data_IF_152154435952
#
_entry.id   IF_152154435952
#
_cell.length_a   1.000
_cell.length_b   1.000
_cell.length_c   1.000
_cell.angle_alpha   90.00
_cell.angle_beta   90.00
_cell.angle_gamma   90.00
#
_symmetry.space_group_name_H-M   'P 1'
#
loop_
_entity.id
_entity.type
_entity.pdbx_description
1 polymer ?
#
# COMPACT_ATOMS: atom_id res chain seq x y z
N UNK A 1 -0.12 35.49 -12.97
CA UNK A 1 0.42 34.73 -14.01
C UNK A 1 0.64 33.54 -13.53
N UNK A 2 -0.26 32.28 -13.85
CA UNK A 2 -0.16 30.74 -13.12
C UNK A 2 1.47 30.45 -13.88
N UNK A 3 2.29 29.28 -12.74
CA UNK A 3 3.19 28.92 -13.26
C UNK A 3 2.71 27.87 -14.74
N UNK A 4 3.58 28.18 -15.62
CA UNK A 4 3.02 27.14 -16.86
C UNK A 4 4.15 26.07 -16.34
N UNK A 5 3.25 24.89 -15.75
CA UNK A 5 3.78 23.39 -16.19
C UNK A 5 4.42 22.75 -17.03
N UNK A 6 5.08 22.25 -17.36
CA UNK A 6 6.26 21.86 -18.46
C UNK A 6 5.66 21.12 -19.81
N UNK A 7 4.31 21.00 -19.76
CA UNK A 7 3.53 20.72 -20.92
C UNK A 7 3.71 19.58 -21.51
N UNK A 8 4.23 18.71 -20.73
CA UNK A 8 4.17 16.89 -20.73
C UNK A 8 3.29 16.30 -20.50
N UNK A 9 2.58 16.48 -20.04
CA UNK A 9 1.07 15.54 -19.35
C UNK A 9 0.63 14.44 -20.31
N UNK A 10 0.26 15.24 -21.61
CA UNK A 10 -0.20 14.85 -22.22
C UNK A 10 0.50 13.74 -23.39
N UNK A 11 2.10 14.34 -23.16
CA UNK A 11 2.83 13.58 -24.14
C UNK A 11 3.23 12.30 -23.55
N UNK A 12 3.57 11.93 -21.85
CA UNK A 12 3.43 11.03 -20.98
C UNK A 12 2.46 10.41 -21.31
N UNK A 13 0.53 10.43 -20.96
CA UNK A 13 -0.46 10.22 -21.37
C UNK A 13 -0.66 9.21 -22.64
N UNK A 14 0.28 9.59 -23.79
CA UNK A 14 0.26 8.90 -24.68
C UNK A 14 1.31 7.82 -25.20
N UNK A 15 2.41 8.22 -24.32
CA UNK A 15 3.09 7.16 -24.07
C UNK A 15 3.06 5.76 -23.14
N UNK A 16 2.61 6.10 -22.05
CA UNK A 16 2.00 4.68 -21.56
C UNK A 16 0.72 4.39 -22.33
N UNK A 17 -0.14 4.93 -22.52
CA UNK A 17 -1.36 4.23 -23.57
C UNK A 17 -1.17 3.31 -24.47
N UNK A 18 0.64 3.61 -25.39
CA UNK A 18 0.67 3.46 -26.59
C UNK A 18 1.96 1.97 -25.75
N UNK A 19 2.36 2.24 -24.70
CA UNK A 19 3.47 0.91 -24.39
C UNK A 19 2.24 0.00 -23.81
N UNK A 20 1.03 0.36 -22.81
CA UNK A 20 0.13 -0.99 -22.87
C UNK A 20 -0.71 -1.39 -24.22
N UNK A 21 -0.53 -1.28 -25.67
CA UNK A 21 -0.73 -1.62 -26.78
C UNK A 21 -2.58 -0.64 -27.22
N UNK A 22 -2.91 0.47 -26.68
CA UNK A 22 -4.14 0.78 -26.18
C UNK A 22 -4.40 2.73 -27.14
N UNK A 23 -5.55 2.95 -26.84
CA UNK A 23 -5.28 4.66 -27.54
C UNK A 23 -5.83 5.52 -26.85
N UNK A 24 -5.42 6.79 -27.31
CA UNK A 24 -5.91 7.71 -26.57
C UNK A 24 -6.09 8.54 -27.45
N UNK A 25 -7.58 9.06 -27.53
CA UNK A 25 -8.26 10.59 -28.04
C UNK A 25 -8.47 11.53 -27.58
N UNK A 26 -8.89 12.91 -27.76
CA UNK A 26 -9.29 14.36 -27.01
C UNK A 26 -10.36 14.61 -28.49
N UNK A 27 -11.18 15.19 -27.33
CA UNK A 27 -12.58 15.99 -28.32
C UNK A 27 -12.70 17.37 -27.40
N UNK A 28 -13.23 18.36 -28.18
CA UNK A 28 -13.73 19.51 -27.42
C UNK A 28 -14.78 20.19 -28.48
N UNK A 29 -15.85 20.85 -28.13
CA UNK A 29 -16.54 21.84 -28.63
C UNK A 29 -16.35 23.45 -28.80
N UNK A 30 -15.02 23.25 -28.31
CA UNK A 30 -14.46 24.37 -28.44
C UNK A 30 -14.12 25.23 -27.14
N UNK A 31 -14.00 26.42 -26.83
CA UNK A 31 -13.83 27.80 -25.58
C UNK A 31 -15.09 27.64 -25.01
N UNK A 32 -14.84 27.07 -24.01
CA UNK A 32 -16.40 27.10 -22.50
C UNK A 32 -16.85 25.84 -22.55
N UNK A 33 -16.67 24.76 -23.86
CA UNK A 33 -17.73 23.40 -23.90
C UNK A 33 -16.94 22.62 -23.63
N UNK A 34 -15.62 22.65 -22.53
CA UNK A 34 -15.03 21.16 -21.92
C UNK A 34 -14.59 20.89 -23.37
N UNK A 35 -13.95 19.71 -22.43
CA UNK A 35 -12.89 18.69 -23.04
C UNK A 35 -13.49 17.37 -22.53
N UNK A 36 -13.58 16.44 -23.81
CA UNK A 36 -13.39 14.69 -23.74
C UNK A 36 -12.04 14.13 -23.33
N UNK A 37 -12.00 13.14 -22.89
CA UNK A 37 -10.20 12.44 -22.85
C UNK A 37 -11.01 11.07 -22.95
N UNK A 38 -10.64 10.38 -24.35
CA UNK A 38 -10.83 8.93 -24.30
C UNK A 38 -9.69 8.04 -24.60
N UNK A 39 -9.74 7.14 -23.44
CA UNK A 39 -8.36 5.99 -23.51
C UNK A 39 -9.17 4.92 -23.54
N UNK A 40 -8.54 3.72 -24.22
CA UNK A 40 -8.55 2.74 -25.14
C UNK A 40 -7.63 1.80 -24.43
N UNK A 41 -7.84 0.72 -23.38
CA UNK A 41 -6.64 -0.44 -23.63
C UNK A 41 -7.70 -1.69 -23.82
N UNK A 42 -6.50 -2.18 -24.50
CA UNK A 42 -6.87 -4.17 -24.99
C UNK A 42 -7.13 -4.85 -23.48
N UNK A 43 -8.40 -5.46 -23.94
CA UNK A 43 -8.74 -6.30 -22.43
C UNK A 43 -7.97 -7.31 -22.80
N UNK A 44 -7.10 -7.77 -21.67
CA UNK A 44 -6.56 -9.51 -21.48
C UNK A 44 -7.11 -10.09 -21.44
N UNK A 45 -7.83 -10.89 -22.06
CA UNK A 45 -8.17 -12.08 -22.13
C UNK A 45 -7.61 -12.98 -21.17
N UNK A 46 -7.39 -13.31 -20.05
CA UNK A 46 -6.92 -14.46 -19.67
C UNK A 46 -7.29 -15.93 -20.44
N UNK A 47 -6.68 -16.19 -21.29
CA UNK A 47 -7.38 -17.58 -22.55
C UNK A 47 -7.13 -18.37 -21.53
N UNK A 48 -8.41 -19.40 -21.94
CA UNK A 48 -8.65 -20.50 -21.38
C UNK A 48 -7.41 -21.70 -21.15
N UNK A 49 -5.91 -21.35 -21.57
CA UNK A 49 -5.00 -22.08 -21.25
C UNK A 49 -4.82 -22.11 -19.48
N UNK A 50 -5.39 -21.08 -18.70
CA UNK A 50 -5.17 -20.54 -17.43
C UNK A 50 -6.31 -22.20 -16.41
N UNK A 51 -7.66 -22.42 -17.15
CA UNK A 51 -8.49 -22.89 -16.52
C UNK A 51 -8.31 -24.41 -17.00
N UNK A 52 -7.21 -24.87 -17.32
CA UNK A 52 -6.69 -26.16 -18.15
C UNK A 52 -5.43 -26.54 -16.81
N UNK A 53 -4.51 -25.62 -16.77
CA UNK A 53 -3.67 -25.43 -15.73
C UNK A 53 -4.05 -25.57 -14.05
N UNK A 54 -5.20 -24.88 -14.43
CA UNK A 54 -5.86 -24.63 -12.70
C UNK A 54 -6.07 -26.18 -12.37
N UNK A 55 -6.27 -27.15 -13.32
CA UNK A 55 -7.36 -28.04 -12.71
C UNK A 55 -6.55 -29.50 -12.32
N UNK A 56 -5.37 -29.34 -12.22
CA UNK A 56 -4.06 -29.89 -11.89
C UNK A 56 -3.29 -29.56 -10.78
N UNK A 57 -3.04 -27.94 -10.70
CA UNK A 57 -2.92 -27.38 -9.48
C UNK A 57 -3.28 -26.35 -9.08
N UNK A 58 -4.66 -26.44 -8.78
CA UNK A 58 -5.93 -25.73 -8.35
C UNK A 58 -6.65 -26.78 -6.87
N UNK A 59 -6.22 -27.99 -7.16
CA UNK A 59 -7.00 -28.66 -5.60
C UNK A 59 -6.55 -28.40 -4.15
N UNK A 60 -5.49 -27.50 -4.28
CA UNK A 60 -4.61 -27.19 -2.93
C UNK A 60 -5.01 -25.23 -2.67
N UNK A 61 -5.54 -24.56 -4.05
CA UNK A 61 -6.07 -23.38 -3.36
C UNK A 61 -7.35 -23.00 -3.67
N UNK A 62 -8.36 -24.18 -2.90
CA UNK A 62 -9.36 -23.30 -2.23
C UNK A 62 -8.49 -22.31 -1.10
N UNK A 63 -9.05 -20.92 -1.04
CA UNK A 63 -9.24 -20.00 0.34
C UNK A 63 -9.59 -21.17 1.01
N UNK A 64 -9.04 -21.92 2.10
CA UNK A 64 -9.35 -22.19 3.29
C UNK A 64 -9.82 -20.85 3.97
N UNK A 65 -10.82 -20.83 4.72
CA UNK A 65 -11.11 -19.49 5.34
C UNK A 65 -9.30 -19.56 6.26
N UNK A 66 -8.81 -18.63 6.14
CA UNK A 66 -7.64 -18.15 6.73
C UNK A 66 -7.63 -18.35 8.29
N UNK A 67 -7.75 -19.43 8.94
CA UNK A 67 -7.48 -19.80 10.10
C UNK A 67 -5.98 -19.13 10.78
N UNK A 68 -6.00 -18.08 10.13
CA UNK A 68 -4.79 -16.79 10.78
C UNK A 68 -5.70 -16.45 12.05
N UNK A 69 -4.94 -16.22 13.18
CA UNK A 69 -5.23 -15.91 14.37
C UNK A 69 -5.50 -14.08 14.27
N UNK A 70 -6.45 -13.59 14.21
CA UNK A 70 -6.99 -12.30 14.54
C UNK A 70 -5.92 -10.90 15.16
N UNK A 71 -4.93 -10.43 14.28
CA UNK A 71 -4.35 -9.46 14.85
C UNK A 71 -4.70 -8.54 15.13
N UNK A 72 -4.22 -7.39 15.76
CA UNK A 72 -4.38 -5.72 16.30
C UNK A 72 -3.41 -5.05 15.55
N UNK A 73 -3.73 -4.53 14.42
CA UNK A 73 -2.79 -3.44 13.31
C UNK A 73 -3.15 -2.46 13.54
N UNK A 74 -2.43 -1.39 13.22
CA UNK A 74 -2.17 0.06 13.92
C UNK A 74 -1.88 0.49 12.24
N UNK A 75 -2.04 1.53 11.25
CA UNK A 75 -1.82 1.38 10.51
C UNK A 75 -1.27 3.17 10.43
N UNK A 76 -0.34 3.58 9.84
CA UNK A 76 0.40 4.95 10.24
C UNK A 76 0.50 5.45 8.87
N UNK A 77 -0.33 6.39 8.45
CA UNK A 77 0.09 7.03 7.04
C UNK A 77 -0.72 8.38 6.65
N UNK A 78 -0.47 9.53 6.16
CA UNK A 78 -0.93 10.76 6.28
C UNK A 78 -1.77 10.91 4.78
N UNK A 79 -1.87 10.07 4.12
CA UNK A 79 -2.79 9.70 2.88
C UNK A 79 -3.94 9.08 3.54
N UNK A 80 -4.90 9.54 3.87
CA UNK A 80 -6.18 9.05 4.63
C UNK A 80 -6.82 7.91 3.59
N UNK A 81 -7.04 8.25 2.22
CA UNK A 81 -7.97 7.82 2.02
C UNK A 81 -7.14 6.15 1.48
N UNK A 82 -5.97 6.63 1.15
CA UNK A 82 -4.55 5.22 1.15
C UNK A 82 -4.84 4.18 2.66
N UNK A 83 -4.77 5.08 3.60
CA UNK A 83 -4.67 4.31 5.20
C UNK A 83 -6.16 3.99 4.88
N UNK A 84 -7.38 4.16 5.22
CA UNK A 84 -8.75 3.85 5.14
C UNK A 84 -8.90 2.65 3.84
N UNK A 85 -8.57 2.80 2.76
CA UNK A 85 -8.81 1.61 1.77
C UNK A 85 -8.06 0.31 2.68
N UNK A 86 -6.85 0.52 2.87
CA UNK A 86 -5.86 -0.73 3.19
C UNK A 86 -6.06 -1.10 4.67
N UNK A 87 -7.02 -0.08 5.49
CA UNK A 87 -7.51 -0.96 6.87
C UNK A 87 -9.14 -1.50 6.38
N UNK A 88 -9.85 -1.32 5.71
CA UNK A 88 -11.15 -1.96 5.24
C UNK A 88 -10.79 -3.22 4.40
N UNK A 89 -9.47 -3.32 3.74
CA UNK A 89 -9.20 -4.44 3.27
C UNK A 89 -8.41 -5.84 4.28
N UNK A 90 -7.38 -5.18 5.18
CA UNK A 90 -7.42 -5.71 6.78
C UNK A 90 -8.99 -6.18 7.67
N UNK A 91 -9.30 -5.25 8.08
CA UNK A 91 -10.79 -5.52 8.85
C UNK A 91 -11.52 -6.83 7.78
N UNK A 92 -11.90 -6.53 6.44
CA UNK A 92 -12.32 -7.88 5.89
C UNK A 92 -11.67 -9.24 5.96
N UNK A 93 -9.93 -9.47 5.98
CA UNK A 93 -9.62 -10.29 6.55
C UNK A 93 -9.78 -11.07 7.68
N UNK A 94 -10.26 -10.06 8.80
CA UNK A 94 -10.92 -10.67 9.87
C UNK A 94 -9.67 -10.06 11.07
N UNK A 95 -9.02 -9.13 10.79
CA UNK A 95 -8.08 -8.21 11.30
C UNK A 95 -9.00 -7.05 12.16
N UNK A 96 -8.25 -6.61 13.86
CA UNK A 96 -8.54 -5.43 14.18
C UNK A 96 -8.00 -4.53 13.92
N UNK A 97 -8.18 -3.34 13.16
CA UNK A 97 -7.26 -2.38 12.53
C UNK A 97 -7.84 -1.03 13.06
N UNK A 98 -6.86 -0.34 13.67
CA UNK A 98 -6.92 1.11 13.58
C UNK A 98 -5.70 1.86 13.18
N UNK A 99 -6.08 3.36 12.51
CA UNK A 99 -5.51 3.84 11.83
C UNK A 99 -4.79 5.34 12.56
N UNK A 100 -3.71 5.59 12.50
CA UNK A 100 -3.41 7.20 12.87
C UNK A 100 -3.12 7.72 11.84
N UNK A 101 -3.19 8.84 11.59
CA UNK A 101 -2.69 9.88 10.48
C UNK A 101 -1.14 10.85 10.36
N UNK A 102 -0.59 11.06 11.67
CA UNK A 102 0.30 11.17 11.19
C UNK A 102 1.26 10.66 13.06
N UNK A 103 2.34 10.85 13.37
CA UNK A 103 3.52 10.24 14.11
C UNK A 103 3.08 10.32 15.59
N UNK A 104 2.67 11.75 15.71
CA UNK A 104 2.45 12.00 17.48
C UNK A 104 0.87 10.93 17.64
N UNK A 105 0.26 11.50 16.97
CA UNK A 105 -1.33 10.34 16.89
C UNK A 105 -0.75 9.22 17.59
N UNK A 106 0.26 8.60 16.35
CA UNK A 106 0.81 6.90 16.44
C UNK A 106 1.41 6.76 17.87
N UNK A 107 2.06 7.50 18.91
CA UNK A 107 2.74 7.78 19.86
C UNK A 107 1.86 7.62 20.63
N UNK A 108 1.12 8.52 20.66
CA UNK A 108 -0.25 8.23 21.82
C UNK A 108 -1.22 7.38 21.64
N UNK A 109 -1.44 6.55 20.76
CA UNK A 109 -2.14 5.17 20.45
C UNK A 109 -1.43 4.10 20.80
N UNK A 110 -0.51 3.97 20.31
CA UNK A 110 -0.02 2.71 20.02
C UNK A 110 -0.15 1.87 21.35
N UNK A 111 0.56 2.60 22.63
CA UNK A 111 0.43 2.04 24.01
C UNK A 111 -0.38 1.45 24.67
N UNK A 112 -1.81 2.61 24.36
CA UNK A 112 -3.14 1.89 24.49
C UNK A 112 -3.61 0.43 24.11
N UNK A 113 -3.54 0.96 22.35
CA UNK A 113 -4.30 -0.36 21.53
C UNK A 113 -3.04 -1.50 21.78
N UNK A 114 -1.86 -1.60 22.14
CA UNK A 114 -0.61 -2.40 22.58
C UNK A 114 -0.78 -3.02 20.83
N UNK A 115 -0.91 -2.78 19.79
CA UNK A 115 -0.84 -3.06 18.41
C UNK A 115 0.13 -4.50 18.49
N UNK A 116 -0.19 -5.57 17.90
CA UNK A 116 0.83 -6.44 17.24
C UNK A 116 1.54 -6.51 15.91
N UNK A 117 1.28 -5.36 15.86
CA UNK A 117 1.74 -5.47 14.08
C UNK A 117 1.57 -4.03 13.84
N UNK A 118 2.75 -2.93 13.16
CA UNK A 118 2.33 -1.11 12.92
C UNK A 118 2.41 -1.49 11.62
N UNK A 119 2.02 -1.02 10.97
CA UNK A 119 2.35 -0.07 9.04
C UNK A 119 2.74 1.13 9.18
N UNK A 120 3.83 1.45 9.09
CA UNK A 120 4.24 2.57 8.90
C UNK A 120 5.11 3.67 7.50
N UNK A 121 4.25 4.44 7.42
CA UNK A 121 4.77 4.83 6.24
C UNK A 121 5.94 5.81 6.63
N UNK A 122 6.97 5.36 5.81
CA UNK A 122 8.17 6.28 5.80
C UNK A 122 8.26 7.81 5.55
N UNK A 123 7.23 8.21 4.17
CA UNK A 123 7.34 9.77 3.95
C UNK A 123 5.89 10.65 4.85
N UNK A 124 6.17 10.50 6.29
CA UNK A 124 5.19 11.15 6.94
C UNK A 124 5.57 12.51 7.08
N UNK A 125 4.45 13.33 6.52
CA UNK A 125 4.76 14.68 7.34
C UNK A 125 5.37 15.07 8.51
N UNK A 126 6.24 15.71 8.91
CA UNK A 126 6.67 16.13 10.62
C UNK A 126 7.23 15.21 10.97
N UNK A 127 7.62 13.99 10.99
CA UNK A 127 8.45 13.58 11.43
C UNK A 127 8.77 12.12 10.73
N UNK A 128 10.11 11.74 10.39
CA UNK A 128 10.33 10.73 9.33
C UNK A 128 9.41 9.19 10.11
N UNK A 129 9.69 8.56 9.49
CA UNK A 129 8.74 6.88 10.01
C UNK A 129 9.76 6.27 10.08
N UNK A 130 11.18 6.50 10.26
CA UNK A 130 12.24 5.85 11.08
C UNK A 130 12.47 6.38 11.90
N UNK A 131 12.32 7.54 12.56
CA UNK A 131 12.11 8.23 13.60
C UNK A 131 11.43 8.02 14.62
N UNK A 132 10.29 7.90 14.34
CA UNK A 132 8.54 6.98 14.55
C UNK A 132 9.05 5.52 15.49
N UNK A 133 9.48 4.81 14.19
CA UNK A 133 9.79 3.54 14.63
C UNK A 133 10.96 3.41 15.60
N UNK A 134 11.44 4.01 15.77
CA UNK A 134 12.71 4.51 17.15
C UNK A 134 11.95 4.58 18.33
N UNK A 135 11.38 5.62 18.24
CA UNK A 135 10.14 6.21 19.63
C UNK A 135 9.78 5.07 20.22
N UNK A 136 8.91 4.44 19.21
CA UNK A 136 7.89 3.37 19.06
C UNK A 136 9.12 1.98 19.81
N UNK A 137 9.89 1.37 19.60
CA UNK A 137 10.57 0.38 20.36
C UNK A 137 11.10 1.33 21.30
N UNK A 138 11.12 2.21 21.57
CA UNK A 138 11.75 3.01 23.26
C UNK A 138 10.81 2.54 24.35
N UNK A 139 9.47 2.41 23.60
CA UNK A 139 8.18 2.17 24.97
C UNK A 139 8.30 0.83 24.90
N UNK A 140 8.00 0.69 26.31
CA UNK A 140 8.00 -0.81 26.93
C UNK A 140 6.84 -1.96 26.54
N UNK A 141 5.73 -1.33 26.61
CA UNK A 141 4.15 -1.66 25.99
C UNK A 141 4.21 -2.41 24.77
N UNK A 142 5.32 -1.59 24.24
CA UNK A 142 5.25 -2.40 22.56
C UNK A 142 6.89 -3.01 21.85
N UNK A 143 7.29 -3.77 23.40
CA UNK A 143 8.72 -4.51 23.02
C UNK A 143 7.94 -5.63 21.81
N UNK A 144 6.91 -6.59 22.14
CA UNK A 144 6.68 -7.50 21.16
C UNK A 144 5.72 -7.08 19.85
N UNK A 145 5.57 -5.78 19.57
CA UNK A 145 5.12 -5.01 18.21
C UNK A 145 6.24 -5.10 16.86
N UNK A 146 5.34 -6.07 16.06
CA UNK A 146 5.92 -5.69 14.46
C UNK A 146 5.84 -4.74 14.06
N UNK A 147 7.08 -4.39 13.40
CA UNK A 147 7.06 -3.12 12.28
C UNK A 147 7.60 -3.40 11.56
N UNK A 148 6.42 -2.65 10.74
CA UNK A 148 6.85 -3.00 9.15
C UNK A 148 6.78 -1.45 7.79
N UNK A 149 7.69 -0.95 7.65
CA UNK A 149 7.50 0.25 6.77
C UNK A 149 6.86 0.05 5.58
N UNK A 150 5.87 1.03 5.30
CA UNK A 150 5.70 1.62 3.83
C UNK A 150 6.23 2.19 3.19
N UNK A 151 6.82 2.17 2.09
CA UNK A 151 7.79 2.81 1.02
C UNK A 151 6.81 2.95 -0.16
N UNK A 152 7.31 4.22 -0.83
CA UNK A 152 6.50 4.50 -2.48
C UNK A 152 7.86 4.33 -3.15
N UNK A 153 9.22 4.18 -2.60
CA UNK A 153 10.68 4.21 -3.14
C UNK A 153 11.44 3.06 -2.61
N UNK A 154 11.93 1.34 -3.30
CA UNK A 154 12.07 0.34 -3.21
C UNK A 154 13.51 0.37 -2.98
N UNK A 155 14.40 1.64 -2.92
CA UNK A 155 15.64 1.10 -3.02
C UNK A 155 16.22 0.50 -1.60
N UNK A 156 18.00 -0.19 -2.24
CA UNK A 156 18.48 -0.92 -1.60
C UNK A 156 18.64 -0.28 -0.46
N UNK A 157 19.03 1.07 -0.25
CA UNK A 157 19.74 2.12 1.23
C UNK A 157 18.29 2.22 1.82
N UNK A 158 17.21 2.47 1.98
CA UNK A 158 16.10 2.49 2.61
C UNK A 158 15.62 1.26 3.40
N UNK A 159 16.12 -0.27 2.48
CA UNK A 159 16.44 -1.28 3.51
C UNK A 159 17.29 -1.24 5.11
N UNK A 160 18.71 -1.00 4.70
CA UNK A 160 19.50 -0.92 5.59
C UNK A 160 19.01 -0.05 7.00
N UNK A 161 18.01 1.09 6.41
CA UNK A 161 18.08 1.93 7.31
C UNK A 161 16.60 1.87 7.97
N UNK A 162 15.54 0.89 7.35
CA UNK A 162 14.69 0.69 8.30
C UNK A 162 15.19 -0.58 8.72
N UNK A 163 16.04 -1.35 9.13
CA UNK A 163 16.24 -2.50 10.07
C UNK A 163 17.21 -1.98 10.93
N UNK A 164 17.95 -0.59 10.80
CA UNK A 164 18.30 -0.42 11.68
C UNK A 164 17.41 0.74 12.95
N UNK A 165 16.00 0.96 12.03
CA UNK A 165 14.81 1.91 12.98
C UNK A 165 14.10 1.11 13.20
N UNK A 166 14.56 -0.39 13.60
CA UNK A 166 13.76 -1.65 14.47
C UNK A 166 12.58 -2.11 12.91
N UNK A 167 12.55 -1.59 12.27
CA UNK A 167 11.46 -2.33 11.03
C UNK A 167 11.73 -3.65 10.53
N UNK A 168 11.37 -4.66 10.64
CA UNK A 168 11.05 -6.28 10.47
C UNK A 168 11.72 -6.35 8.51
N UNK A 169 10.62 -5.58 8.21
CA UNK A 169 11.05 -5.50 6.75
C UNK A 169 9.79 -4.25 6.12
N UNK A 170 10.24 -3.78 4.89
CA UNK A 170 9.34 -3.18 3.75
C UNK A 170 8.33 -3.74 3.09
N UNK A 171 7.45 -2.92 2.84
CA UNK A 171 6.16 -3.05 1.98
C UNK A 171 6.11 -1.92 0.91
N UNK A 172 6.56 -2.08 -0.39
CA UNK A 172 6.43 -1.30 -1.29
C UNK A 172 4.97 -1.06 -1.60
N UNK A 173 4.60 0.54 -1.79
CA UNK A 173 3.43 1.48 -1.80
C UNK A 173 3.02 0.69 -3.42
N UNK A 174 1.80 0.47 -4.38
CA UNK A 174 0.43 0.42 -3.67
C UNK A 174 1.31 -1.65 -3.08
N UNK A 175 0.70 -1.50 -1.51
CA UNK A 175 0.69 -2.68 -0.69
C UNK A 175 0.17 -4.08 -0.95
N UNK A 176 1.13 -4.95 -1.29
CA UNK A 176 0.15 -6.41 -2.19
C UNK A 176 -0.19 -7.19 -0.72
N UNK A 177 -1.90 -7.32 -0.59
CA UNK A 177 -2.16 -7.97 0.25
C UNK A 177 -2.03 -9.52 0.36
N UNK A 178 -2.00 -9.97 0.00
CA UNK A 178 -1.03 -11.30 -0.77
C UNK A 178 0.42 -11.23 0.60
N UNK A 179 1.30 -10.80 -0.18
CA UNK A 179 2.51 -10.64 1.02
C UNK A 179 2.12 -10.09 2.05
N UNK A 180 1.40 -9.48 2.52
CA UNK A 180 0.47 -8.77 3.60
C UNK A 180 0.36 -10.02 4.58
N UNK A 181 -0.55 -10.61 4.08
CA UNK A 181 -1.77 -11.85 4.34
C UNK A 181 -0.39 -12.67 4.91
N UNK A 182 0.42 -13.21 4.20
CA UNK A 182 1.51 -14.30 4.24
C UNK A 182 2.27 -13.45 5.72
N UNK A 183 2.61 -12.39 5.90
CA UNK A 183 3.59 -11.69 6.95
C UNK A 183 3.24 -11.94 8.29
N UNK A 184 1.97 -11.58 8.01
CA UNK A 184 0.60 -11.41 9.42
C UNK A 184 0.46 -13.25 9.73
N UNK A 185 0.31 -13.74 9.14
CA UNK A 185 0.39 -15.13 9.16
C UNK A 185 1.88 -15.91 9.47
N UNK A 186 2.76 -15.53 9.06
CA UNK A 186 4.22 -16.28 9.85
C UNK A 186 4.64 -15.78 11.02
N UNK A 187 3.98 -14.67 11.65
CA UNK A 187 3.85 -13.84 12.74
C UNK A 187 3.88 -15.02 13.76
N UNK A 188 4.58 -15.20 15.02
CA UNK A 188 3.96 -15.66 16.09
C UNK A 188 3.54 -15.48 17.44
#
# INVERSE_FOLDING_TARGET
>A
RAESGLGIGLTIVKSLVRLHGGTVEAFSEGPGKGSEFLIRLPLVQLGDGLAARSKENVSEIAPAPISGKTRRVLIVDDNQDSAEMLAELLKDAGHSVMVAYDGPSAILMAPQLKPEVMLIDIGLPSMNGYELARRLKAIPELANTSLFALTGYGQEADRQRSLEAGFQDHLVKPVNLTRLESILASLR
#
